data_IF_229031535052
#
_entry.id   IF_229031535052
#
_cell.length_a   1.000
_cell.length_b   1.000
_cell.length_c   1.000
_cell.angle_alpha   90.00
_cell.angle_beta   90.00
_cell.angle_gamma   90.00
#
_symmetry.space_group_name_H-M   'P 1'
#
loop_
_entity.id
_entity.type
_entity.pdbx_description
1 polymer ?
#
# COMPACT_ATOMS: atom_id res chain seq x y z
N UNK A 1 9.89 12.69 -12.13
CA UNK A 1 8.56 11.48 -11.84
C UNK A 1 9.04 10.43 -10.80
N UNK A 2 8.93 10.64 -9.72
CA UNK A 2 8.81 9.93 -8.49
C UNK A 2 8.23 8.61 -8.38
N UNK A 3 8.87 7.41 -8.19
CA UNK A 3 8.00 6.43 -8.32
C UNK A 3 8.15 6.02 -7.11
N UNK A 4 6.69 5.42 -6.55
CA UNK A 4 6.22 4.60 -5.05
C UNK A 4 6.15 3.55 -5.46
N UNK A 5 6.69 2.81 -4.56
CA UNK A 5 6.23 1.06 -4.64
C UNK A 5 5.54 0.89 -2.81
N UNK A 6 4.70 0.80 -3.74
CA UNK A 6 2.76 -0.29 -2.80
C UNK A 6 3.32 -1.73 -2.75
N UNK A 7 3.73 -2.71 -1.46
CA UNK A 7 3.54 -3.77 -1.11
C UNK A 7 2.31 -4.21 -0.63
N UNK A 8 1.26 -4.87 -1.69
CA UNK A 8 -0.46 -5.11 -0.98
C UNK A 8 -0.21 -6.98 -0.62
N UNK A 9 -0.81 -6.87 0.30
CA UNK A 9 -0.71 -8.74 0.34
C UNK A 9 -1.97 -8.84 0.34
N UNK A 10 -2.34 -9.77 0.04
CA UNK A 10 -3.87 -10.54 -0.46
C UNK A 10 -3.32 -11.69 -0.26
N UNK A 11 -4.42 -12.77 0.76
CA UNK A 11 -4.84 -13.77 0.69
C UNK A 11 -5.38 -14.55 -0.53
N UNK A 12 -5.99 -14.10 -0.71
CA UNK A 12 -7.32 -13.86 -1.75
C UNK A 12 -7.01 -13.96 -3.44
N UNK A 13 -6.03 -13.25 -3.88
CA UNK A 13 -5.66 -12.77 -5.20
C UNK A 13 -6.55 -12.07 -5.50
N UNK A 14 -6.26 -10.60 -6.32
CA UNK A 14 -6.58 -10.22 -7.67
C UNK A 14 -7.87 -9.40 -7.88
N UNK A 15 -8.35 -8.49 -6.88
CA UNK A 15 -9.49 -7.99 -7.02
C UNK A 15 -9.55 -6.30 -6.59
N UNK A 16 -8.85 -6.47 -5.40
CA UNK A 16 -9.07 -5.30 -4.14
C UNK A 16 -8.08 -4.19 -5.17
N UNK A 17 -6.87 -4.63 -5.08
CA UNK A 17 -5.78 -3.86 -5.37
C UNK A 17 -6.07 -2.65 -6.68
N UNK A 18 -6.70 -2.58 -7.63
CA UNK A 18 -7.20 -2.24 -8.69
C UNK A 18 -7.66 -0.85 -8.56
N UNK A 19 -8.61 -0.88 -7.98
CA UNK A 19 -9.40 0.16 -7.29
C UNK A 19 -8.57 0.88 -6.72
N UNK A 20 -8.34 0.28 -5.40
CA UNK A 20 -7.31 1.62 -4.45
C UNK A 20 -6.13 2.36 -5.18
N UNK A 21 -5.33 1.38 -6.24
CA UNK A 21 -4.36 1.27 -6.79
C UNK A 21 -5.14 2.95 -8.07
N UNK A 22 -6.04 2.48 -8.61
CA UNK A 22 -6.32 3.42 -9.66
C UNK A 22 -6.98 4.84 -9.01
N UNK A 23 -7.18 5.04 -8.36
CA UNK A 23 -7.62 6.13 -7.06
C UNK A 23 -6.73 6.75 -7.26
N UNK A 24 -5.60 6.39 -6.56
CA UNK A 24 -3.85 6.88 -5.39
C UNK A 24 -3.41 6.90 -7.29
N UNK A 25 -2.89 6.29 -8.58
CA UNK A 25 -2.72 7.12 -9.52
C UNK A 25 -3.06 7.91 -10.19
N UNK A 26 -4.48 7.73 -10.16
CA UNK A 26 -4.82 9.28 -10.92
C UNK A 26 -4.87 10.69 -10.21
N UNK A 27 -5.25 10.35 -8.73
CA UNK A 27 -4.23 11.74 -7.92
C UNK A 27 -2.89 12.08 -7.89
N UNK A 28 -2.20 11.43 -8.04
CA UNK A 28 -0.45 11.33 -8.02
C UNK A 28 -0.27 11.57 -9.51
N UNK A 29 -0.75 10.82 -10.35
CA UNK A 29 -0.21 11.16 -11.92
C UNK A 29 -0.54 12.76 -12.13
N UNK A 30 -1.64 13.37 -11.48
CA UNK A 30 -1.66 14.91 -11.77
C UNK A 30 -0.45 15.66 -11.12
N UNK A 31 0.27 14.53 -10.16
CA UNK A 31 1.34 15.26 -9.45
C UNK A 31 2.82 14.25 -9.73
N UNK A 32 2.18 14.35 -11.06
CA UNK A 32 4.25 13.51 -11.77
C UNK A 32 4.05 12.46 -11.12
N UNK A 33 3.47 11.39 -9.97
CA UNK A 33 4.02 10.38 -9.52
C UNK A 33 3.80 9.21 -9.75
N UNK A 34 4.21 8.31 -10.02
CA UNK A 34 4.18 7.05 -10.62
C UNK A 34 3.88 5.97 -9.56
N UNK A 35 2.63 5.18 -8.94
CA UNK A 35 2.19 4.54 -8.05
C UNK A 35 2.79 3.02 -8.87
N UNK A 36 3.36 1.96 -8.09
CA UNK A 36 3.77 1.01 -8.21
C UNK A 36 3.28 -0.22 -7.47
N UNK A 37 1.78 -0.81 -7.68
CA UNK A 37 1.85 -1.53 -6.34
C UNK A 37 1.70 -3.57 -7.20
N UNK A 38 2.75 -4.03 -6.04
CA UNK A 38 3.26 -5.18 -5.87
C UNK A 38 2.28 -6.03 -5.01
N UNK A 39 1.77 -6.97 -5.34
CA UNK A 39 1.62 -8.36 -4.93
C UNK A 39 2.77 -9.27 -4.16
N UNK A 40 1.98 -9.45 -3.15
CA UNK A 40 3.17 -10.45 -2.16
C UNK A 40 2.30 -11.40 -1.31
N UNK A 41 2.82 -12.69 -0.60
CA UNK A 41 1.92 -13.48 0.16
C UNK A 41 2.97 -12.89 2.01
N UNK A 42 1.85 -12.66 2.73
CA UNK A 42 2.18 -12.57 4.41
C UNK A 42 3.46 -13.34 4.51
N UNK A 43 3.59 -14.52 4.15
CA UNK A 43 5.04 -15.04 4.20
C UNK A 43 6.30 -14.14 3.87
N UNK A 44 5.86 -13.45 2.85
CA UNK A 44 7.26 -13.02 1.87
C UNK A 44 7.33 -11.49 2.01
N UNK A 45 6.25 -11.04 2.41
CA UNK A 45 5.87 -9.64 3.10
C UNK A 45 7.07 -8.44 3.90
N UNK A 46 7.23 -9.85 4.97
CA UNK A 46 8.14 -9.24 6.02
C UNK A 46 9.77 -8.96 4.82
N UNK A 47 10.00 -10.32 4.67
CA UNK A 47 11.46 -10.28 3.71
C UNK A 47 11.17 -9.52 2.44
N UNK A 48 10.14 -9.13 1.52
CA UNK A 48 10.30 -7.94 0.30
C UNK A 48 10.25 -6.27 1.04
N UNK A 49 9.36 -6.70 2.28
CA UNK A 49 9.92 -5.08 3.08
C UNK A 49 11.16 -4.75 3.56
N UNK A 50 12.06 -5.80 4.37
CA UNK A 50 13.21 -5.37 4.64
C UNK A 50 14.25 -5.39 3.25
N UNK A 51 14.12 -5.71 1.93
CA UNK A 51 15.13 -6.24 0.78
C UNK A 51 14.66 -5.36 0.26
N UNK A 52 13.01 -4.70 -0.12
CA UNK A 52 12.79 -4.00 -0.93
C UNK A 52 12.58 -2.28 -0.71
N UNK A 53 12.67 -1.74 -2.32
CA UNK A 53 11.98 -0.36 -1.63
C UNK A 53 10.91 -0.11 -1.76
N UNK A 54 10.42 -0.36 -0.49
CA UNK A 54 8.34 0.42 -0.66
C UNK A 54 8.55 1.30 0.03
N UNK A 55 7.68 2.09 -0.04
CA UNK A 55 7.16 3.28 0.43
C UNK A 55 6.25 3.10 1.93
N UNK A 56 5.23 2.01 1.79
CA UNK A 56 4.43 1.27 2.53
C UNK A 56 3.57 0.22 1.82
N UNK A 57 3.05 -0.82 2.98
CA UNK A 57 2.36 -2.29 2.71
C UNK A 57 1.28 -2.16 2.90
N UNK A 58 0.52 -2.33 2.21
CA UNK A 58 -1.39 -2.97 2.73
C UNK A 58 -1.55 -4.41 2.75
N UNK A 59 -2.34 -4.66 4.14
CA UNK A 59 -2.57 -6.28 3.68
C UNK A 59 -4.26 -6.08 4.42
N UNK A 60 -4.26 -7.04 3.17
CA UNK A 60 -5.78 -7.77 3.87
C UNK A 60 -6.25 -9.28 4.21
N UNK A 61 -4.55 -9.44 4.82
CA UNK A 61 -5.33 -10.26 5.91
C UNK A 61 -3.86 -10.31 7.35
N UNK A 62 -4.05 -11.09 8.42
CA UNK A 62 -3.63 -10.65 9.55
C UNK A 62 -1.41 -11.30 8.97
N UNK A 63 -0.94 -9.93 9.06
CA UNK A 63 0.63 -10.18 8.80
C UNK A 63 1.22 -10.60 9.95
N UNK A 64 2.12 -11.45 9.98
CA UNK A 64 2.85 -12.24 10.56
C UNK A 64 3.44 -10.94 11.12
N UNK A 65 3.46 -10.89 13.23
CA UNK A 65 4.15 -10.02 13.71
C UNK A 65 5.59 -9.53 13.63
N UNK A 66 5.95 -8.66 12.52
CA UNK A 66 7.39 -8.42 12.50
C UNK A 66 7.42 -7.32 11.88
N UNK A 67 9.43 -6.79 12.29
CA UNK A 67 9.42 -5.23 12.27
C UNK A 67 9.52 -4.99 10.57
N UNK A 68 8.38 -3.90 10.36
CA UNK A 68 8.53 -3.92 8.59
C UNK A 68 9.15 -2.05 9.06
N UNK A 69 10.34 -2.11 8.26
CA UNK A 69 10.67 -0.88 8.22
C UNK A 69 9.72 0.04 7.29
N UNK A 70 8.93 0.00 6.98
CA UNK A 70 7.90 0.81 6.51
C UNK A 70 6.03 0.64 6.89
N UNK A 71 5.54 1.85 6.85
CA UNK A 71 4.59 2.17 7.38
C UNK A 71 3.63 0.91 6.74
N UNK A 72 2.93 0.51 7.85
CA UNK A 72 1.71 -0.86 7.07
C UNK A 72 0.50 -0.73 7.72
N UNK A 73 -0.24 -0.24 6.23
CA UNK A 73 -1.52 -0.23 6.17
C UNK A 73 -2.98 -1.67 6.03
N UNK A 74 -3.81 -1.24 7.24
CA UNK A 74 -4.70 -2.60 6.96
C UNK A 74 -5.62 -2.13 5.86
N UNK A 75 -5.51 -2.90 5.02
CA UNK A 75 -6.75 -2.77 3.55
C UNK A 75 -7.61 -3.79 3.97
N UNK A 76 -7.94 -4.48 5.39
CA UNK A 76 -9.13 -5.33 5.40
C UNK A 76 -10.29 -4.81 5.72
N UNK A 77 -10.45 -3.55 5.94
CA UNK A 77 -11.36 -2.72 6.36
C UNK A 77 -12.23 -2.21 5.04
N UNK A 78 -11.03 -2.55 3.86
CA UNK A 78 -11.60 -1.58 2.72
C UNK A 78 -12.71 -3.25 2.26
N UNK A 79 -11.98 -4.30 2.39
CA UNK A 79 -12.44 -5.53 2.06
C UNK A 79 -14.20 -5.87 2.28
N UNK A 80 -13.93 -5.46 3.70
CA UNK A 80 -15.37 -5.77 4.69
C UNK A 80 -16.22 -4.33 3.84
N UNK A 81 -15.76 -3.53 3.75
CA UNK A 81 -16.96 -2.22 3.32
C UNK A 81 -16.78 -1.13 4.61
N UNK A 82 -16.72 -1.53 5.51
CA UNK A 82 -16.74 -0.64 6.80
C UNK A 82 -15.28 -0.48 7.13
N UNK A 83 -15.00 0.70 6.28
CA UNK A 83 -13.28 1.40 6.64
C UNK A 83 -12.63 1.86 5.64
N UNK A 84 -13.27 1.18 4.42
CA UNK A 84 -12.49 2.57 2.98
C UNK A 84 -12.15 3.68 3.18
N UNK A 85 -13.03 4.66 3.31
CA UNK A 85 -12.40 5.96 3.65
C UNK A 85 -11.29 6.29 4.67
N UNK A 86 -11.55 5.14 5.62
CA UNK A 86 -9.84 5.49 6.59
C UNK A 86 -9.08 4.68 6.01
N UNK A 87 -8.97 3.97 5.26
CA UNK A 87 -7.76 3.06 4.65
C UNK A 87 -7.09 4.35 3.58
N UNK A 88 -8.05 5.02 2.59
CA UNK A 88 -7.85 5.67 1.69
C UNK A 88 -7.54 6.84 2.17
N UNK A 89 -7.58 7.68 3.24
CA UNK A 89 -7.22 8.62 3.98
C UNK A 89 -5.35 7.86 4.81
N UNK A 90 -5.36 7.03 5.06
CA UNK A 90 -4.16 6.79 5.68
C UNK A 90 -2.89 7.00 4.28
N UNK A 91 -3.52 6.04 3.28
CA UNK A 91 -2.44 6.12 1.98
C UNK A 91 -2.30 7.34 1.65
N UNK A 92 -2.99 8.17 0.90
CA UNK A 92 -3.01 9.65 0.96
C UNK A 92 -2.01 10.50 2.10
N UNK A 93 -2.01 10.31 2.74
CA UNK A 93 -1.41 10.82 4.14
C UNK A 93 -0.04 10.33 4.37
N UNK A 94 0.27 9.09 4.36
CA UNK A 94 1.79 8.25 4.02
C UNK A 94 2.96 8.77 2.74
N UNK A 95 1.28 8.77 1.81
CA UNK A 95 2.05 9.33 0.66
C UNK A 95 2.53 10.73 0.39
N UNK A 96 1.57 11.57 0.75
CA UNK A 96 1.93 13.34 1.07
C UNK A 96 2.78 13.50 2.35
N UNK A 97 2.96 12.66 2.84
CA UNK A 97 4.26 12.79 3.80
C UNK A 97 5.58 12.21 3.49
N UNK A 98 5.80 11.52 2.32
CA UNK A 98 6.94 11.18 1.82
C UNK A 98 7.06 12.27 0.33
N UNK A 99 5.97 12.25 -0.22
CA UNK A 99 6.27 13.60 -1.21
C UNK A 99 6.89 14.85 -0.46
N UNK A 100 6.18 15.38 0.92
CA UNK A 100 6.72 16.65 1.42
C UNK A 100 8.25 16.51 2.01
N UNK A 101 8.75 15.53 2.35
CA UNK A 101 9.72 15.29 3.18
C UNK A 101 10.75 14.82 1.75
N UNK A 102 10.47 14.90 0.48
CA UNK A 102 11.44 14.42 -0.75
C UNK A 102 11.98 15.97 -1.78
#
# INVERSE_FOLDING_TARGET
MRKFNVLSVCGSGTVTSSMIAEKLKEAMEEQGIKITATEAKPTEALQLSEGGNYDFITHTSPLPKGNYPVPTIDAVGFLTGFGEDEFLEEVMRVIKEIESKS
#
